data_IF_838920821578
#
_entry.id   IF_838920821578
#
_cell.length_a   1.000
_cell.length_b   1.000
_cell.length_c   1.000
_cell.angle_alpha   90.00
_cell.angle_beta   90.00
_cell.angle_gamma   90.00
#
_symmetry.space_group_name_H-M   'P 1'
#
loop_
_entity.id
_entity.type
_entity.pdbx_description
1 polymer ?
#
# COMPACT_ATOMS: atom_id res chain seq x y z
N UNK A 1 18.49 28.40 31.59
CA UNK A 1 17.93 29.08 30.25
C UNK A 1 19.52 29.52 29.79
N UNK A 2 20.27 28.74 28.82
CA UNK A 2 21.41 28.79 28.29
C UNK A 2 21.19 27.85 27.10
N UNK A 3 20.77 29.03 26.14
CA UNK A 3 20.87 28.66 24.79
C UNK A 3 22.17 28.21 24.25
N UNK A 4 22.38 26.58 23.66
CA UNK A 4 23.71 26.04 23.39
C UNK A 4 24.47 26.43 22.39
N UNK A 5 25.56 26.88 22.79
CA UNK A 5 26.68 27.66 21.92
C UNK A 5 26.51 27.06 20.54
N UNK A 6 25.84 25.68 20.65
CA UNK A 6 25.93 24.68 18.86
C UNK A 6 24.44 25.04 18.42
N UNK A 7 23.57 26.00 18.60
CA UNK A 7 22.29 25.82 17.76
C UNK A 7 22.44 27.00 16.79
N UNK A 8 23.41 27.81 17.14
CA UNK A 8 23.41 28.80 16.03
C UNK A 8 24.17 28.20 14.80
N UNK A 9 25.27 27.44 15.34
CA UNK A 9 26.24 26.78 14.57
C UNK A 9 25.71 25.93 13.07
N UNK A 10 24.26 24.88 13.88
CA UNK A 10 23.41 23.42 13.48
C UNK A 10 23.02 24.59 12.52
N UNK A 11 22.05 26.12 12.98
CA UNK A 11 21.25 26.07 12.02
C UNK A 11 21.74 26.86 10.98
N UNK A 12 23.02 27.39 10.79
CA UNK A 12 23.83 27.61 9.95
C UNK A 12 24.14 26.66 8.91
N UNK A 13 25.25 25.64 9.61
CA UNK A 13 24.90 24.35 8.80
C UNK A 13 23.65 23.93 7.72
N UNK A 14 22.54 23.81 8.52
CA UNK A 14 21.31 23.46 7.60
C UNK A 14 20.58 24.39 6.80
N UNK A 15 21.02 25.62 6.96
CA UNK A 15 20.67 27.02 5.47
C UNK A 15 21.80 27.02 4.80
N UNK A 16 23.18 26.90 5.01
CA UNK A 16 23.81 26.21 3.99
C UNK A 16 23.86 24.96 3.46
N UNK A 17 23.49 23.97 3.89
CA UNK A 17 22.75 22.57 2.96
C UNK A 17 21.20 22.74 2.30
N UNK A 18 20.60 23.92 2.60
CA UNK A 18 19.61 23.94 2.08
C UNK A 18 19.46 24.25 0.79
N UNK A 19 20.33 25.10 -0.37
CA UNK A 19 20.43 25.11 -1.67
C UNK A 19 21.18 23.76 -2.27
N UNK A 20 22.08 23.13 -1.45
CA UNK A 20 22.51 21.95 -2.16
C UNK A 20 21.35 20.81 -1.87
N UNK A 21 20.84 20.31 -1.00
CA UNK A 21 19.62 19.85 -0.70
C UNK A 21 18.37 19.77 -2.20
N UNK A 22 18.17 20.97 -2.25
CA UNK A 22 17.10 21.48 -3.34
C UNK A 22 17.43 21.53 -4.32
N UNK A 23 19.23 21.71 -5.05
CA UNK A 23 19.56 21.31 -6.03
C UNK A 23 19.76 19.93 -6.63
N UNK A 24 19.55 18.87 -5.93
CA UNK A 24 19.42 17.62 -6.28
C UNK A 24 18.22 17.22 -5.81
N UNK A 25 17.31 17.81 -5.28
CA UNK A 25 16.11 17.97 -5.39
C UNK A 25 15.48 18.45 -6.63
N UNK A 26 15.66 19.13 -7.47
CA UNK A 26 15.51 19.54 -8.55
C UNK A 26 15.97 18.64 -9.95
N UNK A 27 17.22 18.27 -9.33
CA UNK A 27 18.28 17.08 -10.23
C UNK A 27 17.07 16.41 -10.32
N UNK A 28 16.89 15.59 -9.30
CA UNK A 28 15.92 14.57 -9.25
C UNK A 28 14.79 14.57 -9.81
N UNK A 29 14.21 15.53 -9.49
CA UNK A 29 12.87 16.32 -9.75
C UNK A 29 12.80 15.70 -11.83
N UNK A 30 13.99 16.56 -12.06
CA UNK A 30 14.36 16.72 -13.62
C UNK A 30 14.25 15.56 -14.06
N UNK A 31 15.06 14.96 -14.02
CA UNK A 31 15.39 13.54 -14.25
C UNK A 31 13.38 12.35 -13.81
N UNK A 32 13.17 12.44 -13.16
CA UNK A 32 11.96 11.97 -12.69
C UNK A 32 10.72 12.35 -13.92
N UNK A 33 10.68 13.46 -14.09
CA UNK A 33 9.69 13.68 -15.27
C UNK A 33 10.05 13.44 -16.45
N UNK A 34 11.85 13.76 -17.00
CA UNK A 34 11.81 12.98 -18.16
C UNK A 34 11.59 11.15 -18.49
N UNK A 35 11.73 10.40 -17.14
CA UNK A 35 11.87 9.16 -17.34
C UNK A 35 10.23 8.71 -17.17
N UNK A 36 9.66 9.52 -16.11
CA UNK A 36 7.95 9.28 -16.20
C UNK A 36 7.25 8.79 -17.46
N UNK A 37 7.13 9.80 -18.60
CA UNK A 37 6.49 8.97 -19.67
C UNK A 37 6.78 7.39 -20.58
N UNK A 38 8.35 7.18 -19.99
CA UNK A 38 8.51 6.16 -20.62
C UNK A 38 8.10 4.85 -19.53
N UNK A 39 8.31 5.17 -18.15
CA UNK A 39 7.95 4.52 -16.99
C UNK A 39 6.22 4.21 -17.35
N UNK A 40 5.46 5.39 -17.12
CA UNK A 40 3.79 5.26 -17.31
C UNK A 40 3.87 4.15 -18.74
N UNK A 41 4.24 4.52 -19.74
CA UNK A 41 4.21 3.93 -20.75
C UNK A 41 4.40 2.40 -21.31
N UNK A 42 5.42 1.70 -20.33
CA UNK A 42 5.92 0.44 -20.55
C UNK A 42 4.99 -0.22 -19.16
N UNK A 43 4.68 0.20 -18.02
CA UNK A 43 3.79 -0.12 -17.05
C UNK A 43 2.54 -0.01 -17.75
N UNK A 44 1.89 0.54 -18.08
CA UNK A 44 0.41 1.33 -18.67
C UNK A 44 0.18 0.02 -19.70
N UNK A 45 0.85 0.07 -21.28
CA UNK A 45 0.61 -0.81 -21.84
C UNK A 45 1.28 -2.49 -21.87
N UNK A 46 2.09 -2.72 -20.93
CA UNK A 46 2.84 -3.77 -20.75
C UNK A 46 1.87 -4.73 -20.08
N UNK A 47 1.17 -3.99 -18.68
CA UNK A 47 0.16 -4.68 -17.90
C UNK A 47 -0.90 -4.87 -18.38
N UNK A 48 -1.16 -4.00 -18.97
CA UNK A 48 -2.64 -3.94 -19.97
C UNK A 48 -2.77 -4.90 -20.84
N UNK A 49 -1.65 -5.05 -21.65
CA UNK A 49 -1.67 -5.77 -22.30
C UNK A 49 -1.69 -7.55 -21.87
N UNK A 50 -0.53 -7.46 -21.16
CA UNK A 50 -0.96 -8.95 -20.33
C UNK A 50 -2.47 -9.01 -20.07
N UNK A 51 -2.87 -8.52 -18.86
CA UNK A 51 -4.03 -8.50 -18.32
C UNK A 51 -5.34 -8.78 -19.22
N UNK A 52 -5.49 -8.08 -20.63
CA UNK A 52 -6.33 -8.26 -21.34
C UNK A 52 -5.95 -9.38 -22.18
N UNK A 53 -4.74 -9.90 -22.61
CA UNK A 53 -4.42 -11.28 -23.29
C UNK A 53 -4.70 -12.47 -22.66
N UNK A 54 -4.39 -12.48 -21.47
CA UNK A 54 -4.49 -13.33 -20.48
C UNK A 54 -6.05 -13.44 -19.72
N UNK A 55 -7.05 -12.30 -19.91
CA UNK A 55 -8.50 -12.46 -19.33
C UNK A 55 -9.34 -13.34 -19.84
N UNK A 56 -9.63 -13.97 -20.92
CA UNK A 56 -10.22 -14.76 -21.16
C UNK A 56 -9.57 -16.48 -20.55
N UNK A 57 -8.73 -16.56 -20.63
CA UNK A 57 -7.67 -17.64 -20.33
C UNK A 57 -8.23 -18.19 -18.38
N UNK A 58 -7.87 -16.57 -17.48
CA UNK A 58 -8.25 -16.48 -16.30
C UNK A 58 -9.52 -16.60 -16.00
N UNK A 59 -10.58 -15.81 -16.66
CA UNK A 59 -11.92 -16.38 -17.04
C UNK A 59 -12.54 -17.80 -16.32
N UNK A 60 -11.79 -18.13 -17.86
CA UNK A 60 -12.45 -20.18 -17.44
C UNK A 60 -11.81 -20.90 -16.87
N UNK A 61 -10.43 -20.24 -16.48
CA UNK A 61 -9.93 -20.77 -15.45
C UNK A 61 -10.60 -20.27 -13.91
N UNK A 62 -11.18 -19.37 -13.21
CA UNK A 62 -11.49 -19.52 -12.57
C UNK A 62 -12.99 -19.79 -12.53
N UNK A 63 -13.96 -19.79 -13.78
CA UNK A 63 -15.22 -20.53 -13.76
C UNK A 63 -14.87 -22.21 -13.42
N UNK A 64 -14.00 -22.58 -14.51
CA UNK A 64 -13.47 -24.45 -14.15
C UNK A 64 -12.74 -24.68 -12.78
N UNK A 65 -12.40 -23.84 -12.50
CA UNK A 65 -12.29 -24.40 -10.75
C UNK A 65 -13.11 -24.27 -9.49
N UNK A 66 -13.77 -22.97 -9.56
CA UNK A 66 -15.14 -23.07 -9.04
C UNK A 66 -15.83 -24.05 -9.09
N UNK A 67 -16.35 -24.69 -10.64
CA UNK A 67 -17.57 -25.41 -10.86
C UNK A 67 -16.39 -27.14 -10.51
N UNK A 68 -15.37 -27.51 -10.54
CA UNK A 68 -15.22 -28.62 -10.57
C UNK A 68 -14.27 -29.34 -9.16
N UNK A 69 -14.21 -28.09 -8.24
CA UNK A 69 -13.27 -27.97 -6.73
C UNK A 69 -14.72 -28.92 -5.76
N UNK A 70 -13.91 -29.83 -5.07
CA UNK A 70 -14.43 -30.50 -4.04
C UNK A 70 -14.45 -29.43 -2.98
N UNK A 71 -13.63 -28.68 -2.87
CA UNK A 71 -14.06 -28.50 -1.57
C UNK A 71 -15.44 -27.40 -1.16
N UNK A 72 -15.87 -26.95 -1.94
CA UNK A 72 -16.26 -26.29 -2.18
C UNK A 72 -18.08 -26.84 -2.19
N UNK A 73 -18.93 -26.91 -0.84
CA UNK A 73 -20.52 -27.26 -1.24
C UNK A 73 -21.09 -26.97 -2.15
N UNK A 74 -22.45 -27.29 -2.68
CA UNK A 74 -23.24 -26.86 -3.98
C UNK A 74 -24.04 -26.02 -3.90
N UNK A 75 -24.57 -25.02 -2.78
CA UNK A 75 -25.09 -23.82 -2.51
C UNK A 75 -23.77 -22.94 -2.82
N UNK A 76 -23.18 -23.12 -2.08
CA UNK A 76 -21.80 -21.80 -2.12
C UNK A 76 -21.17 -21.78 -3.57
N UNK A 77 -20.72 -22.86 -4.24
CA UNK A 77 -20.29 -22.90 -5.32
C UNK A 77 -21.66 -22.48 -6.23
N UNK A 78 -22.61 -22.26 -6.26
CA UNK A 78 -23.55 -21.75 -7.15
C UNK A 78 -23.67 -20.14 -6.59
N UNK A 79 -23.14 -19.92 -5.55
CA UNK A 79 -23.03 -18.25 -5.32
C UNK A 79 -22.09 -17.65 -5.39
N UNK A 80 -21.04 -18.02 -5.45
CA UNK A 80 -19.75 -17.92 -5.85
C UNK A 80 -19.72 -18.03 -7.27
N UNK A 81 -20.14 -18.62 -8.10
CA UNK A 81 -19.94 -18.46 -9.59
C UNK A 81 -21.61 -17.26 -10.29
N UNK A 82 -22.03 -17.17 -9.30
CA UNK A 82 -23.12 -15.64 -9.69
C UNK A 82 -22.16 -14.66 -8.93
N UNK A 83 -21.25 -14.42 -8.34
CA UNK A 83 -21.03 -13.60 -7.33
C UNK A 83 -19.48 -13.02 -8.61
N UNK A 84 -18.77 -14.27 -8.94
CA UNK A 84 -17.42 -14.32 -9.63
C UNK A 84 -17.38 -13.11 -10.73
N UNK A 85 -18.29 -12.77 -11.49
CA UNK A 85 -17.86 -11.87 -12.33
C UNK A 85 -17.87 -10.30 -11.32
N UNK A 86 -17.97 -9.95 -10.30
CA UNK A 86 -17.72 -8.99 -9.79
C UNK A 86 -16.19 -8.83 -9.27
N UNK A 87 -15.75 -9.90 -8.95
CA UNK A 87 -13.81 -9.99 -8.66
C UNK A 87 -13.18 -10.11 -10.07
N UNK A 88 -13.94 -10.61 -11.16
CA UNK A 88 -13.36 -11.14 -12.39
C UNK A 88 -12.79 -8.95 -13.03
N UNK A 89 -14.10 -8.38 -12.95
CA UNK A 89 -14.73 -6.79 -14.00
C UNK A 89 -13.16 -6.23 -12.85
N UNK A 90 -13.32 -6.51 -11.42
CA UNK A 90 -12.86 -5.16 -10.35
C UNK A 90 -10.96 -5.73 -10.40
N UNK A 91 -10.44 -6.90 -11.04
CA UNK A 91 -9.24 -7.27 -10.96
C UNK A 91 -8.69 -6.31 -12.42
N UNK A 92 -9.43 -6.10 -13.50
CA UNK A 92 -9.11 -5.56 -14.23
C UNK A 92 -9.13 -4.07 -14.72
N UNK A 93 -10.34 -3.46 -14.05
CA UNK A 93 -10.09 -2.06 -13.72
C UNK A 93 -9.18 -1.66 -12.23
N UNK A 94 -8.67 -2.51 -11.21
CA UNK A 94 -7.77 -2.38 -10.85
C UNK A 94 -6.43 -2.11 -11.24
N UNK A 95 -6.33 -3.27 -12.36
CA UNK A 95 -4.77 -3.98 -12.96
C UNK A 95 -4.63 -2.46 -13.28
N UNK A 96 -5.51 -1.78 -14.09
CA UNK A 96 -5.04 -1.16 -14.73
C UNK A 96 -4.53 0.44 -14.38
N UNK A 97 -5.67 0.60 -13.10
CA UNK A 97 -5.50 1.70 -12.35
C UNK A 97 -4.46 2.00 -11.71
N UNK A 98 -3.78 0.66 -11.44
CA UNK A 98 -2.63 0.33 -10.55
C UNK A 98 -1.61 0.06 -11.33
N UNK A 99 -1.83 -0.39 -12.28
CA UNK A 99 -0.25 0.05 -13.13
C UNK A 99 -0.12 1.58 -14.11
N UNK A 100 -1.13 2.56 -13.80
CA UNK A 100 -0.76 4.43 -14.36
C UNK A 100 -0.39 4.58 -12.99
N UNK A 101 -0.84 4.40 -11.90
CA UNK A 101 -0.55 4.32 -11.30
C UNK A 101 1.20 4.41 -10.37
N UNK A 102 1.22 3.16 -10.18
CA UNK A 102 2.54 2.58 -10.38
C UNK A 102 3.50 2.59 -11.21
N UNK A 103 3.44 3.17 -12.26
CA UNK A 103 4.00 3.86 -13.59
C UNK A 103 4.46 5.46 -12.99
N UNK A 104 3.72 5.65 -12.66
CA UNK A 104 3.60 7.13 -12.02
C UNK A 104 4.83 7.30 -10.77
N UNK A 105 4.43 6.50 -10.01
CA UNK A 105 5.29 6.29 -8.63
C UNK A 105 6.71 6.21 -8.99
N UNK A 106 6.61 5.09 -9.53
CA UNK A 106 8.06 4.09 -9.73
C UNK A 106 8.72 4.85 -11.17
N UNK A 107 8.25 5.94 -11.77
CA UNK A 107 9.05 6.50 -12.92
C UNK A 107 9.30 7.86 -12.29
N UNK A 108 8.61 8.33 -11.52
CA UNK A 108 8.79 9.42 -10.90
C UNK A 108 10.12 9.45 -9.41
N UNK A 109 9.48 8.49 -9.04
CA UNK A 109 10.37 8.61 -7.57
C UNK A 109 11.55 7.64 -7.40
N UNK A 110 11.21 6.46 -8.52
CA UNK A 110 13.22 6.12 -8.39
C UNK A 110 14.04 6.87 -8.89
N UNK A 111 14.33 7.64 -9.58
CA UNK A 111 15.36 8.55 -10.49
C UNK A 111 15.48 9.70 -9.49
N UNK A 112 14.41 9.89 -8.47
CA UNK A 112 14.49 11.30 -7.58
C UNK A 112 15.43 10.44 -6.41
N UNK A 113 15.28 9.05 -5.77
CA UNK A 113 15.79 8.49 -4.77
C UNK A 113 17.28 8.31 -5.42
N UNK A 114 17.57 7.87 -6.38
CA UNK A 114 18.69 7.55 -6.89
C UNK A 114 19.37 8.62 -6.93
N UNK A 115 19.47 9.84 -7.15
CA UNK A 115 19.96 11.39 -7.43
C UNK A 115 20.17 11.72 -5.70
N UNK A 116 19.65 11.00 -4.76
CA UNK A 116 19.66 11.14 -3.20
C UNK A 116 21.13 9.90 -2.98
N UNK A 117 20.84 9.26 -3.34
CA UNK A 117 21.71 7.67 -3.14
C UNK A 117 23.04 8.14 -3.74
N UNK A 118 23.24 8.61 -4.94
CA UNK A 118 24.22 8.58 -5.77
C UNK A 118 25.38 9.74 -4.70
N UNK A 119 25.04 9.95 -3.74
CA UNK A 119 26.00 11.09 -3.46
C UNK A 119 26.11 10.70 -1.41
N UNK A 120 26.13 9.44 -1.11
CA UNK A 120 26.68 8.49 -0.45
C UNK A 120 27.79 8.03 -0.51
N UNK A 121 28.60 8.23 0.62
CA UNK A 121 29.71 7.70 0.88
C UNK A 121 30.35 6.90 0.13
N UNK A 122 31.10 6.55 -0.28
CA UNK A 122 32.02 5.10 -0.83
C UNK A 122 32.10 5.22 -2.38
N UNK A 123 31.60 6.21 -3.23
CA UNK A 123 31.22 6.35 -4.71
C UNK A 123 32.24 6.97 -5.37
N UNK A 124 33.14 6.54 -6.54
CA UNK A 124 33.85 7.51 -7.25
C UNK A 124 33.21 8.58 -8.27
N UNK A 125 33.50 9.38 -8.50
CA UNK A 125 32.68 10.17 -9.52
C UNK A 125 31.54 10.45 -8.93
N UNK A 126 30.66 11.29 -8.03
CA UNK A 126 29.63 11.55 -7.02
C UNK A 126 28.78 12.50 -8.43
N UNK A 127 29.16 13.25 -8.89
CA UNK A 127 29.18 14.18 -10.22
C UNK A 127 28.39 13.73 -11.08
N UNK A 128 29.15 12.60 -12.15
CA UNK A 128 28.68 12.06 -13.10
C UNK A 128 27.25 10.87 -12.80
N UNK A 129 27.51 10.04 -11.65
CA UNK A 129 26.42 9.31 -10.94
C UNK A 129 25.53 10.06 -10.32
N UNK A 130 25.16 11.23 -10.32
CA UNK A 130 24.22 12.21 -9.47
C UNK A 130 23.34 12.04 -11.18
N UNK A 131 23.87 12.54 -12.19
CA UNK A 131 22.79 13.10 -13.72
C UNK A 131 22.65 11.68 -14.30
N UNK A 132 23.56 10.44 -14.34
CA UNK A 132 23.50 9.66 -15.07
C UNK A 132 22.43 8.41 -14.19
N UNK A 133 22.87 8.28 -13.06
CA UNK A 133 22.23 7.08 -12.44
C UNK A 133 20.51 7.37 -12.37
N UNK A 134 19.84 6.04 -12.39
CA UNK A 134 18.37 6.18 -11.76
C UNK A 134 17.60 5.90 -13.43
N UNK A 135 18.06 6.83 -14.20
CA UNK A 135 17.38 6.54 -15.80
C UNK A 135 17.24 5.83 -16.17
N UNK A 136 18.43 4.78 -17.25
CA UNK A 136 18.83 3.58 -17.64
C UNK A 136 17.83 2.43 -16.77
N UNK A 137 18.83 2.63 -15.92
CA UNK A 137 17.88 1.54 -14.58
C UNK A 137 16.11 1.79 -13.94
N UNK A 138 15.41 2.89 -14.24
CA UNK A 138 14.49 2.92 -14.11
C UNK A 138 13.55 2.46 -15.49
N UNK A 139 13.97 3.13 -16.41
CA UNK A 139 13.72 2.36 -17.35
C UNK A 139 13.66 0.75 -17.86
N UNK A 140 14.96 0.15 -17.78
CA UNK A 140 15.34 -1.52 -17.44
C UNK A 140 13.89 -2.22 -16.35
N UNK A 141 14.10 -1.53 -14.70
CA UNK A 141 13.15 -1.75 -14.03
C UNK A 141 11.76 -1.62 -14.08
N UNK A 142 11.18 -1.08 -15.01
CA UNK A 142 9.77 -0.44 -15.66
C UNK A 142 9.70 -1.98 -16.29
N UNK A 143 10.75 -2.47 -17.64
CA UNK A 143 10.47 -3.55 -18.49
C UNK A 143 10.44 -5.18 -17.21
N UNK A 144 11.22 -4.36 -16.61
CA UNK A 144 11.41 -6.12 -15.33
C UNK A 144 9.55 -6.46 -14.41
N UNK A 145 9.29 -5.19 -13.83
CA UNK A 145 7.89 -5.06 -13.07
C UNK A 145 6.87 -5.42 -14.07
N UNK A 146 7.11 -5.42 -15.67
CA UNK A 146 5.79 -6.12 -16.49
C UNK A 146 6.25 -7.18 -16.25
N UNK A 147 7.46 -7.56 -16.36
CA UNK A 147 7.78 -9.56 -16.45
C UNK A 147 7.31 -10.09 -14.95
N UNK A 148 7.78 -9.26 -14.31
CA UNK A 148 7.19 -9.94 -12.89
C UNK A 148 6.31 -10.12 -12.72
N UNK A 149 5.02 -8.92 -12.83
CA UNK A 149 3.83 -8.82 -13.64
C UNK A 149 3.39 -10.04 -14.29
N UNK A 150 3.68 -10.45 -15.37
CA UNK A 150 3.62 -11.49 -16.47
C UNK A 150 3.63 -12.56 -16.08
N UNK A 151 4.93 -13.05 -15.26
CA UNK A 151 4.85 -14.46 -14.39
C UNK A 151 4.24 -14.79 -13.25
N UNK A 152 3.78 -13.71 -13.06
CA UNK A 152 2.72 -13.72 -11.57
C UNK A 152 2.17 -14.23 -12.11
N UNK A 153 0.76 -13.75 -13.28
CA UNK A 153 0.09 -14.36 -13.97
C UNK A 153 0.02 -14.89 -14.76
N UNK A 154 0.73 -15.99 -15.42
CA UNK A 154 0.70 -17.15 -16.04
C UNK A 154 1.48 -17.84 -15.49
N UNK A 155 2.42 -18.19 -13.79
CA UNK A 155 2.76 -19.18 -13.19
C UNK A 155 1.95 -18.78 -11.63
N UNK A 156 1.83 -18.05 -10.99
CA UNK A 156 1.19 -17.74 -9.78
C UNK A 156 -0.01 -18.56 -9.74
N UNK A 157 -0.69 -17.79 -10.65
CA UNK A 157 -2.44 -17.47 -10.86
C UNK A 157 -2.83 -18.92 -10.84
N UNK A 158 -2.14 -19.41 -12.48
CA UNK A 158 -2.44 -20.99 -12.27
C UNK A 158 -2.17 -22.05 -11.35
N UNK A 159 -1.07 -21.88 -10.77
CA UNK A 159 -0.40 -22.91 -9.70
C UNK A 159 -1.66 -22.92 -8.69
N UNK A 160 -2.06 -21.32 -8.16
CA UNK A 160 -3.09 -21.37 -7.07
C UNK A 160 -4.28 -22.38 -7.35
N UNK A 161 -4.67 -21.88 -8.95
CA UNK A 161 -6.35 -22.53 -9.05
C UNK A 161 -5.69 -24.39 -8.88
N UNK A 162 -4.68 -24.34 -10.00
CA UNK A 162 -4.41 -26.18 -9.69
C UNK A 162 -4.42 -26.18 -8.42
N UNK A 163 -4.18 -25.58 -7.29
CA UNK A 163 -3.73 -26.13 -5.90
C UNK A 163 -5.32 -26.49 -5.31
N UNK A 164 -6.27 -25.50 -5.65
CA UNK A 164 -8.00 -25.60 -5.31
C UNK A 164 -8.81 -26.79 -5.65
N UNK A 165 -8.10 -27.03 -7.45
CA UNK A 165 -9.08 -28.00 -7.22
C UNK A 165 -8.44 -29.32 -6.68
N UNK A 166 -7.05 -29.75 -6.45
CA UNK A 166 -6.17 -30.79 -5.75
C UNK A 166 -7.47 -31.16 -5.17
N UNK A 167 -7.77 -32.48 -5.00
CA UNK A 167 -8.10 -33.22 -3.96
C UNK A 167 -7.82 -32.94 -2.52
N UNK A 168 -8.80 -32.69 -1.43
CA UNK A 168 -8.30 -32.41 -0.16
C UNK A 168 -8.20 -33.55 0.33
N UNK A 169 -7.42 -33.56 1.63
CA UNK A 169 -7.07 -34.57 2.79
C UNK A 169 -8.45 -35.06 3.09
N UNK A 170 -8.48 -36.45 3.62
CA UNK A 170 -9.60 -37.81 3.93
C UNK A 170 -10.51 -36.59 5.07
N UNK A 171 -9.49 -35.84 5.87
CA UNK A 171 -10.56 -35.63 6.77
C UNK A 171 -11.41 -34.04 6.60
N UNK A 172 -11.19 -33.39 5.21
CA UNK A 172 -11.55 -32.32 4.98
C UNK A 172 -13.06 -32.02 4.68
N UNK A 173 -13.42 -31.28 5.91
CA UNK A 173 -15.31 -30.88 5.30
C UNK A 173 -15.56 -29.85 4.55
N UNK A 174 -15.91 -29.70 3.61
CA UNK A 174 -16.13 -29.22 2.15
C UNK A 174 -17.02 -27.67 3.09
N UNK A 175 -16.27 -26.36 2.73
CA UNK A 175 -16.97 -25.06 2.83
C UNK A 175 -18.48 -25.32 2.18
N UNK A 176 -19.22 -25.38 3.10
CA UNK A 176 -20.75 -24.83 2.87
C UNK A 176 -22.03 -24.19 4.13
N UNK A 177 -22.65 -23.72 2.95
CA UNK A 177 -23.32 -22.56 3.55
C UNK A 177 -25.09 -22.90 3.51
N UNK A 178 -25.78 -22.69 4.39
CA UNK A 178 -27.34 -22.91 4.55
C UNK A 178 -28.00 -22.13 3.43
N UNK A 179 -28.76 -21.91 2.96
CA UNK A 179 -29.90 -21.35 2.07
C UNK A 179 -30.06 -20.10 3.23
N UNK A 180 -30.63 -21.03 3.91
CA UNK A 180 -31.51 -19.84 5.29
C UNK A 180 -30.02 -18.81 5.87
N UNK A 181 -29.00 -18.93 5.60
CA UNK A 181 -28.08 -18.05 6.32
C UNK A 181 -27.30 -16.98 5.33
N UNK A 182 -27.88 -17.05 3.92
CA UNK A 182 -27.57 -16.80 2.63
C UNK A 182 -27.70 -14.96 3.03
N UNK A 183 -29.00 -14.94 2.99
CA UNK A 183 -29.91 -13.69 2.99
C UNK A 183 -29.22 -12.63 4.62
N UNK A 184 -28.76 -13.57 5.33
CA UNK A 184 -27.87 -13.00 6.67
C UNK A 184 -26.69 -12.66 6.00
N UNK A 185 -26.00 -12.81 5.72
CA UNK A 185 -24.46 -13.16 5.28
C UNK A 185 -24.54 -12.06 4.38
N UNK A 186 -25.68 -11.68 3.22
CA UNK A 186 -25.67 -10.37 2.41
C UNK A 186 -26.49 -8.96 3.41
N UNK A 187 -26.97 -9.12 4.26
CA UNK A 187 -27.77 -8.62 5.22
C UNK A 187 -26.30 -7.63 5.64
N UNK A 188 -25.99 -8.29 6.39
CA UNK A 188 -24.55 -8.13 7.34
C UNK A 188 -23.39 -7.09 6.22
N UNK A 189 -22.97 -8.14 5.24
CA UNK A 189 -22.10 -7.79 4.55
C UNK A 189 -22.33 -5.66 3.62
N UNK A 190 -23.85 -5.94 3.21
CA UNK A 190 -24.07 -4.83 2.98
C UNK A 190 -23.76 -3.65 4.32
N UNK A 191 -24.35 -4.24 5.70
CA UNK A 191 -24.53 -3.45 6.42
C UNK A 191 -23.01 -2.85 7.01
N UNK A 192 -21.87 -3.74 7.10
CA UNK A 192 -20.69 -3.64 7.38
C UNK A 192 -19.82 -2.70 6.23
N UNK A 193 -20.18 -3.04 5.10
CA UNK A 193 -20.01 -1.72 4.01
C UNK A 193 -20.25 -0.40 4.58
N UNK A 194 -21.29 -0.35 5.05
CA UNK A 194 -22.23 1.35 5.15
C UNK A 194 -21.96 1.27 5.89
N UNK A 195 -21.36 0.67 7.72
CA UNK A 195 -20.89 1.43 8.54
C UNK A 195 -19.42 2.18 8.71
N UNK A 196 -18.44 0.54 8.08
CA UNK A 196 -16.81 0.72 8.36
C UNK A 196 -16.68 2.12 7.35
N UNK A 197 -16.78 1.69 5.91
CA UNK A 197 -16.12 2.87 4.94
C UNK A 197 -16.41 4.09 5.74
N UNK A 198 -17.79 4.78 6.07
CA UNK A 198 -18.29 5.91 6.70
C UNK A 198 -16.94 6.46 7.97
N UNK A 199 -17.23 5.34 8.82
CA UNK A 199 -16.83 5.66 10.41
C UNK A 199 -15.12 5.34 10.23
N UNK A 200 -14.60 4.24 9.40
CA UNK A 200 -13.02 4.21 9.11
C UNK A 200 -12.69 5.44 8.23
N UNK A 201 -13.06 5.73 7.25
CA UNK A 201 -12.78 7.12 6.62
C UNK A 201 -12.65 8.51 7.77
N UNK A 202 -13.77 8.76 8.39
CA UNK A 202 -13.82 9.58 9.64
C UNK A 202 -12.47 9.16 10.51
N UNK A 203 -12.33 8.29 11.16
CA UNK A 203 -11.20 7.38 11.68
C UNK A 203 -9.84 8.06 10.91
N UNK A 204 -9.53 8.13 10.07
CA UNK A 204 -8.30 7.93 9.18
C UNK A 204 -8.62 9.83 8.57
N UNK A 205 -9.46 10.00 8.66
CA UNK A 205 -9.34 11.45 8.60
C UNK A 205 -8.91 12.76 9.31
N UNK A 206 -9.46 12.16 10.58
CA UNK A 206 -9.62 12.81 12.21
C UNK A 206 -7.71 12.13 12.77
N UNK A 207 -7.39 11.23 12.32
CA UNK A 207 -5.76 11.40 13.06
C UNK A 207 -4.86 11.20 11.53
N UNK A 208 -5.27 12.03 10.30
CA UNK A 208 -4.29 12.43 9.48
C UNK A 208 -3.24 13.57 9.98
N UNK A 209 -3.87 14.37 10.86
CA UNK A 209 -3.36 15.76 10.83
C UNK A 209 -2.26 15.45 11.96
N UNK A 210 -2.20 14.46 12.90
CA UNK A 210 -1.94 13.88 13.90
C UNK A 210 -0.76 13.26 13.49
N UNK A 211 -0.75 12.40 12.28
CA UNK A 211 0.13 11.32 11.58
C UNK A 211 1.50 12.32 11.17
N UNK A 212 0.55 13.65 10.44
CA UNK A 212 1.26 14.43 9.78
C UNK A 212 2.30 15.17 10.57
N UNK A 213 1.69 15.79 11.44
CA UNK A 213 2.87 16.84 12.45
C UNK A 213 3.66 15.86 13.32
N UNK A 214 2.82 15.02 13.86
CA UNK A 214 3.96 13.34 15.01
C UNK A 214 5.23 13.28 14.12
N UNK A 215 4.67 12.75 12.96
CA UNK A 215 5.50 12.00 11.85
C UNK A 215 6.43 13.01 11.47
N UNK A 216 6.33 14.62 10.83
CA UNK A 216 7.33 15.70 10.43
C UNK A 216 8.06 15.81 11.58
N UNK A 217 7.69 15.74 13.22
CA UNK A 217 8.72 16.16 14.05
C UNK A 217 9.77 15.04 14.57
N UNK A 218 9.35 13.53 14.04
CA UNK A 218 10.24 12.46 14.31
C UNK A 218 11.39 12.86 13.33
N UNK A 219 10.59 12.85 12.05
CA UNK A 219 11.73 12.94 11.03
C UNK A 219 12.84 14.27 10.63
N UNK A 220 12.10 15.05 11.52
CA UNK A 220 13.14 16.40 11.88
C UNK A 220 13.64 16.07 13.26
N UNK A 221 13.54 15.73 13.84
CA UNK A 221 14.34 15.21 15.38
C UNK A 221 15.63 14.15 14.97
N UNK A 222 15.21 12.99 13.68
CA UNK A 222 16.08 12.39 13.59
C UNK A 222 16.82 12.75 12.90
N UNK A 223 16.52 14.04 12.01
CA UNK A 223 17.59 14.83 11.25
C UNK A 223 18.45 15.73 11.65
N UNK A 224 18.28 16.48 13.17
CA UNK A 224 18.55 17.39 13.61
C UNK A 224 19.75 16.50 14.47
N UNK A 225 19.34 15.31 15.76
CA UNK A 225 19.69 14.58 16.34
C UNK A 225 20.99 13.94 15.39
N UNK A 226 21.77 13.91 14.63
CA UNK A 226 22.68 12.74 13.69
C UNK A 226 23.29 14.29 14.13
N UNK A 227 24.67 13.63 14.97
CA UNK A 227 25.73 14.52 15.18
C UNK A 227 26.32 14.48 14.43
N UNK A 228 27.16 15.45 13.75
CA UNK A 228 28.04 15.91 12.41
C UNK A 228 27.72 16.68 11.64
N UNK A 229 29.14 17.29 10.24
CA UNK A 229 28.45 18.33 10.06
C UNK A 229 27.68 17.81 9.13
N UNK A 230 26.67 18.31 8.50
CA UNK A 230 25.54 18.24 7.64
C UNK A 230 26.05 17.25 6.39
N UNK A 231 27.23 17.92 5.73
CA UNK A 231 27.78 17.36 4.47
C UNK A 231 28.96 15.77 4.73
N UNK A 232 29.09 15.87 6.08
CA UNK A 232 29.65 14.10 6.47
C UNK A 232 28.82 12.77 6.68
N UNK A 233 27.56 13.38 7.52
CA UNK A 233 26.56 12.00 7.85
C UNK A 233 25.53 11.59 6.42
N UNK A 234 26.36 10.79 5.68
CA UNK A 234 25.84 10.31 3.94
C UNK A 234 24.86 10.03 4.18
N UNK A 235 23.43 10.14 5.16
CA UNK A 235 21.87 9.64 5.28
C UNK A 235 21.14 11.14 5.14
N UNK A 236 22.35 12.26 5.67
CA UNK A 236 21.08 13.48 5.36
C UNK A 236 20.13 14.01 4.73
N UNK A 237 20.75 13.76 3.48
CA UNK A 237 20.13 14.45 1.92
C UNK A 237 18.91 13.16 1.63
N UNK A 238 18.98 12.02 2.00
CA UNK A 238 18.00 10.83 1.97
C UNK A 238 17.18 11.15 3.34
N UNK A 239 17.08 11.52 4.56
CA UNK A 239 16.24 11.83 5.44
C UNK A 239 15.89 13.40 4.99
N UNK A 240 16.09 14.25 4.69
CA UNK A 240 15.69 15.26 4.07
C UNK A 240 14.54 15.17 3.03
N UNK A 241 14.81 14.32 2.01
CA UNK A 241 13.67 13.40 1.03
C UNK A 241 12.41 13.02 2.02
N UNK A 242 12.98 11.45 2.83
CA UNK A 242 11.65 11.27 3.79
C UNK A 242 10.55 12.44 4.51
N UNK A 243 11.38 13.39 5.37
CA UNK A 243 10.71 14.67 5.63
C UNK A 243 9.54 15.51 4.30
N UNK A 244 10.52 15.54 3.47
CA UNK A 244 9.41 16.39 2.49
C UNK A 244 8.20 14.98 2.02
N UNK A 245 8.22 14.06 1.50
CA UNK A 245 7.73 13.09 1.07
C UNK A 245 6.53 12.72 1.82
N UNK A 246 6.92 12.92 3.34
CA UNK A 246 6.07 12.51 4.36
C UNK A 246 4.39 12.83 3.96
N UNK A 247 4.27 13.45 3.76
CA UNK A 247 3.05 14.34 3.91
C UNK A 247 2.12 13.44 2.35
N UNK A 248 2.65 13.28 1.58
CA UNK A 248 2.16 12.24 0.13
C UNK A 248 1.86 10.59 1.42
N UNK A 249 2.97 9.89 1.71
CA UNK A 249 2.79 9.19 2.60
C UNK A 249 1.72 9.11 3.31
N UNK A 250 0.57 10.40 4.23
CA UNK A 250 -0.41 10.38 5.03
C UNK A 250 -1.82 10.39 3.80
N UNK A 251 -1.44 11.22 2.75
CA UNK A 251 -2.54 11.01 1.79
C UNK A 251 -2.72 9.52 1.65
N UNK A 252 -1.60 8.71 1.00
CA UNK A 252 -1.67 7.26 0.46
C UNK A 252 -2.43 6.77 1.83
N UNK A 253 -1.88 6.60 2.67
CA UNK A 253 -2.39 6.03 3.80
C UNK A 253 -3.67 6.29 3.89
N UNK A 254 -4.32 7.36 3.68
CA UNK A 254 -5.73 7.49 4.11
C UNK A 254 -6.71 6.84 2.96
N UNK A 255 -6.24 7.28 1.47
CA UNK A 255 -6.85 6.54 -0.02
C UNK A 255 -6.80 5.36 0.45
N UNK A 256 -5.73 4.67 1.17
CA UNK A 256 -5.59 3.04 1.27
C UNK A 256 -6.61 2.58 2.06
N UNK A 257 -6.81 3.45 3.29
CA UNK A 257 -7.59 2.69 4.57
C UNK A 257 -9.06 3.26 4.30
N UNK A 258 -9.29 4.12 3.28
CA UNK A 258 -10.95 4.27 2.49
C UNK A 258 -11.18 3.30 1.94
N UNK A 259 -10.35 2.97 0.80
CA UNK A 259 -10.44 1.68 -0.32
C UNK A 259 -10.68 0.25 0.68
N UNK A 260 -9.70 0.15 1.76
CA UNK A 260 -9.19 -1.26 2.18
C UNK A 260 -10.85 -1.29 3.23
N UNK A 261 -11.92 -0.21 3.45
CA UNK A 261 -12.92 -0.75 4.69
C UNK A 261 -13.86 -0.94 3.65
N UNK A 262 -13.91 -1.05 2.37
CA UNK A 262 -14.97 -2.17 1.79
C UNK A 262 -14.73 -3.08 1.71
N UNK A 263 -13.37 -3.74 1.71
CA UNK A 263 -12.89 -5.20 1.96
C UNK A 263 -13.28 -5.75 3.23
N UNK A 264 -12.83 -5.19 3.93
CA UNK A 264 -12.94 -5.32 5.33
C UNK A 264 -13.88 -5.54 6.18
N UNK A 265 -15.17 -4.55 5.55
CA UNK A 265 -16.98 -4.40 6.38
C UNK A 265 -17.87 -5.45 5.73
N UNK A 266 -17.41 -6.17 4.04
CA UNK A 266 -17.49 -7.26 3.22
C UNK A 266 -17.57 -8.36 3.98
N UNK A 267 -16.31 -8.11 4.61
CA UNK A 267 -15.88 -9.60 4.75
C UNK A 267 -16.88 -9.83 6.53
N UNK A 268 -17.32 -9.52 7.07
CA UNK A 268 -18.50 -9.25 8.08
C UNK A 268 -19.58 -10.46 7.50
N UNK A 269 -19.60 -10.75 6.11
CA UNK A 269 -20.57 -11.74 5.44
C UNK A 269 -19.84 -12.95 5.79
N UNK A 270 -18.66 -13.14 5.21
CA UNK A 270 -17.76 -14.44 5.93
C UNK A 270 -18.06 -14.82 7.32
N UNK A 271 -17.89 -13.68 8.78
CA UNK A 271 -18.09 -14.22 10.05
C UNK A 271 -19.64 -14.85 9.91
N UNK A 272 -20.34 -14.16 9.41
CA UNK A 272 -21.89 -14.67 9.36
C UNK A 272 -22.00 -15.90 8.90
N UNK A 273 -21.25 -16.46 7.82
CA UNK A 273 -20.68 -18.15 7.23
C UNK A 273 -20.36 -18.94 8.26
N UNK A 274 -19.35 -18.42 9.55
CA UNK A 274 -18.07 -19.18 9.29
C UNK A 274 -19.20 -19.56 10.98
N UNK A 275 -19.60 -18.76 11.22
CA UNK A 275 -20.44 -18.22 12.86
C UNK A 275 -21.42 -19.10 12.43
N UNK A 276 -22.16 -19.14 11.53
CA UNK A 276 -23.71 -19.69 10.88
C UNK A 276 -24.50 -18.41 12.21
N UNK A 277 -24.01 -17.37 12.42
CA UNK A 277 -24.54 -16.16 13.40
C UNK A 277 -24.35 -14.71 12.89
N UNK A 278 -25.66 -14.54 12.72
CA UNK A 278 -25.47 -12.83 12.50
C UNK A 278 -25.52 -11.70 13.36
N UNK A 279 -25.06 -12.27 14.94
CA UNK A 279 -24.61 -11.12 15.97
C UNK A 279 -23.38 -11.53 15.83
N UNK A 280 -22.70 -12.31 15.64
CA UNK A 280 -21.47 -12.45 15.65
C UNK A 280 -20.51 -11.30 14.59
N UNK A 281 -21.32 -11.55 13.26
CA UNK A 281 -21.20 -11.03 11.95
C UNK A 281 -21.28 -9.20 12.14
N UNK A 282 -22.26 -8.88 13.44
CA UNK A 282 -22.21 -7.62 13.80
C UNK A 282 -21.26 -7.40 14.77
N UNK A 283 -20.70 -8.47 15.65
CA UNK A 283 -19.83 -7.93 16.44
C UNK A 283 -18.23 -7.12 15.77
N UNK A 284 -18.61 -8.42 14.76
CA UNK A 284 -17.26 -8.48 13.68
C UNK A 284 -16.96 -7.03 13.23
N UNK A 285 -18.25 -6.28 12.80
CA UNK A 285 -17.88 -4.61 12.27
C UNK A 285 -17.71 -3.84 13.75
N UNK A 286 -18.03 -4.15 14.82
CA UNK A 286 -17.87 -3.25 15.76
C UNK A 286 -16.24 -3.33 16.04
N UNK A 287 -15.99 -4.94 15.94
CA UNK A 287 -14.30 -5.11 16.10
C UNK A 287 -13.68 -4.84 15.17
N UNK A 288 -13.61 -5.09 13.79
CA UNK A 288 -13.10 -4.28 12.89
C UNK A 288 -12.64 -2.58 13.05
N UNK A 289 -13.47 -1.95 13.25
CA UNK A 289 -13.50 -0.20 13.70
C UNK A 289 -12.63 -0.26 14.85
N UNK A 290 -13.08 -0.90 15.79
CA UNK A 290 -12.12 -0.94 17.27
C UNK A 290 -10.66 -1.53 16.85
N UNK A 291 -10.54 -2.17 16.43
CA UNK A 291 -9.19 -2.58 15.81
C UNK A 291 -8.38 -1.41 15.30
N UNK A 292 -9.61 -1.13 14.26
CA UNK A 292 -8.72 0.34 13.12
C UNK A 292 -8.41 1.22 14.20
N UNK A 293 -8.98 1.79 15.33
CA UNK A 293 -9.12 2.58 15.67
C UNK A 293 -7.93 2.18 16.74
N UNK A 294 -7.44 1.51 17.46
CA UNK A 294 -6.82 0.86 18.60
C UNK A 294 -5.34 0.78 17.84
N UNK A 295 -5.07 0.36 16.55
CA UNK A 295 -4.09 0.20 15.68
C UNK A 295 -3.11 1.63 15.56
N UNK A 296 -4.83 2.27 15.30
CA UNK A 296 -4.12 4.04 14.65
C UNK A 296 -3.79 4.77 15.88
N UNK A 297 -4.44 4.38 17.06
CA UNK A 297 -3.72 5.25 18.40
C UNK A 297 -2.19 4.25 18.36
N UNK A 298 -2.31 3.13 18.42
CA UNK A 298 -0.67 2.90 18.69
C UNK A 298 0.53 3.53 17.54
N UNK A 299 -0.07 3.45 16.29
CA UNK A 299 0.76 3.71 15.81
C UNK A 299 1.18 5.55 15.46
N UNK A 300 0.09 5.90 16.50
CA UNK A 300 0.48 7.60 16.94
C UNK A 300 0.54 8.04 18.12
N UNK A 301 0.93 6.46 19.00
CA UNK A 301 0.80 6.28 20.92
C UNK A 301 -0.61 7.54 21.24
N UNK A 302 -1.54 7.40 20.92
CA UNK A 302 -2.62 7.91 21.35
C UNK A 302 -3.31 7.22 22.23
N UNK A 303 -3.79 7.85 23.49
CA UNK A 303 -4.92 7.13 24.64
C UNK A 303 -5.62 6.52 24.05
N UNK A 304 -6.38 5.42 24.14
CA UNK A 304 -7.40 4.63 23.74
C UNK A 304 -8.22 5.30 23.87
N UNK A 305 -9.65 5.17 22.84
CA UNK A 305 -10.56 6.04 22.95
C UNK A 305 -11.09 7.79 22.92
N UNK A 306 -9.36 8.06 23.15
CA UNK A 306 -9.26 10.11 22.38
C UNK A 306 -8.35 9.89 21.59
N UNK A 307 -8.30 11.35 21.32
CA UNK A 307 -7.88 12.50 20.35
C UNK A 307 -6.67 12.45 21.19
N UNK A 308 -5.99 12.40 22.21
CA UNK A 308 -5.43 12.60 22.99
C UNK A 308 -4.02 12.15 23.13
N UNK A 309 -2.72 12.39 23.06
CA UNK A 309 -1.58 11.61 23.03
C UNK A 309 -1.51 11.34 24.79
N UNK A 310 -1.03 9.82 24.35
CA UNK A 310 -1.14 8.57 25.49
C UNK A 310 0.04 9.80 26.25
N UNK A 311 -0.37 9.66 28.08
CA UNK A 311 1.00 10.11 28.97
C UNK A 311 1.88 9.19 29.29
N UNK A 312 2.17 7.84 28.60
CA UNK A 312 3.02 6.84 28.87
C UNK A 312 4.41 7.41 28.57
N UNK A 313 5.50 7.41 28.92
CA UNK A 313 6.53 7.67 29.00
C UNK A 313 7.26 6.64 27.47
N UNK A 314 7.91 7.39 26.98
CA UNK A 314 8.58 7.18 25.94
C UNK A 314 9.75 6.18 26.66
N UNK A 315 9.85 5.03 26.39
CA UNK A 315 10.85 3.99 26.08
C UNK A 315 12.08 4.05 25.19
#
# INVERSE_FOLDING_TARGET
MDAPANFSSIFWNFLVFLPFFLALFMLGSIKGFLVLPFSISVLSIGNTAVLLGLWPVHVIGMYYTVARTKRLGPVLRVVLLLILPLPLVSVLVFGIVGSVLAGIGYGFFTPLVATFEAIRKGRERKFAHCFVDGIWYTIKGSCTVVRDFTDFCFHSYFAYLKDFIKDPSSDFQPYEIKVNDLPGCVAVGIFGVLIDVPLITFLALGKSPFMLFKGWRKLLQDLIGREGPFLETVCVPVAGLAVLLWPLIVVISVISAILSSIFIGSYAAVIVYQESSIQNGLAYIVAAVAEFDEYTNDLLYLQEGSWLPSQAPIP
#
